data_IF_373939264794
#
_entry.id   IF_373939264794
#
_cell.length_a   1.000
_cell.length_b   1.000
_cell.length_c   1.000
_cell.angle_alpha   90.00
_cell.angle_beta   90.00
_cell.angle_gamma   90.00
#
_symmetry.space_group_name_H-M   'P 1'
#
loop_
_entity.id
_entity.type
_entity.pdbx_description
1 polymer ?
#
# COMPACT_ATOMS: atom_id res chain seq x y z
N UNK A 1 -10.57 7.97 8.93
CA UNK A 1 -9.49 7.85 7.94
C UNK A 1 -8.55 6.49 8.59
N UNK A 2 -8.64 5.77 7.98
CA UNK A 2 -8.65 4.14 8.14
C UNK A 2 -6.77 4.13 8.81
N UNK A 3 -6.95 2.88 9.70
CA UNK A 3 -5.14 2.44 9.89
C UNK A 3 -4.65 1.62 9.31
N UNK A 4 -3.05 1.66 9.21
CA UNK A 4 -2.48 0.54 8.90
C UNK A 4 -2.93 -1.06 9.87
N UNK A 5 -3.49 -0.73 11.12
CA UNK A 5 -3.70 -1.86 11.94
C UNK A 5 -4.82 -2.23 11.64
N UNK A 6 -6.07 -1.73 10.89
CA UNK A 6 -7.21 -1.99 10.52
C UNK A 6 -7.29 -2.97 9.04
N UNK A 7 -6.06 -2.64 8.45
CA UNK A 7 -5.68 -3.41 7.11
C UNK A 7 -4.77 -4.49 7.40
N UNK A 8 -3.65 -4.55 8.71
CA UNK A 8 -3.07 -5.36 9.14
C UNK A 8 -4.12 -7.06 9.75
N UNK A 9 -5.12 -6.27 10.51
CA UNK A 9 -6.28 -7.34 11.11
C UNK A 9 -7.02 -7.89 10.07
N UNK A 10 -7.27 -7.50 8.61
CA UNK A 10 -7.70 -7.91 7.73
C UNK A 10 -6.90 -8.93 7.09
N UNK A 11 -5.45 -8.53 6.83
CA UNK A 11 -4.44 -9.78 6.41
C UNK A 11 -4.33 -10.38 7.01
N UNK A 12 -4.59 -10.88 8.57
CA UNK A 12 -4.14 -12.04 9.62
C UNK A 12 -5.40 -12.84 9.27
N UNK A 13 -6.67 -12.04 9.25
CA UNK A 13 -8.33 -12.94 9.21
C UNK A 13 -7.85 -13.71 7.77
N UNK A 14 -7.72 -13.52 6.42
CA UNK A 14 -7.01 -14.15 5.29
C UNK A 14 -5.89 -14.87 5.51
N UNK A 15 -4.93 -14.18 5.95
CA UNK A 15 -3.79 -15.65 6.45
C UNK A 15 -3.58 -15.24 7.77
N UNK A 16 -4.04 -16.20 8.20
CA UNK A 16 -3.96 -16.40 9.93
C UNK A 16 -2.12 -16.82 10.21
N UNK A 17 -1.30 -17.66 9.05
CA UNK A 17 0.11 -17.85 9.68
C UNK A 17 0.94 -17.12 9.10
N UNK A 18 0.38 -15.88 8.70
CA UNK A 18 1.18 -14.93 8.86
C UNK A 18 2.74 -14.08 8.92
N UNK A 19 3.81 -14.62 8.84
CA UNK A 19 4.75 -13.54 9.98
C UNK A 19 5.20 -12.61 9.77
N UNK A 20 6.14 -11.56 10.78
CA UNK A 20 5.83 -10.00 10.69
C UNK A 20 5.98 -9.55 9.10
N UNK A 21 7.23 -10.41 8.35
CA UNK A 21 8.20 -9.77 7.08
C UNK A 21 6.77 -9.88 6.25
N UNK A 22 6.14 -10.84 5.92
CA UNK A 22 4.61 -10.87 5.14
C UNK A 22 3.76 -10.01 5.62
N UNK A 23 3.58 -9.87 6.86
CA UNK A 23 2.15 -9.15 7.16
C UNK A 23 2.95 -7.61 6.83
N UNK A 24 4.05 -7.39 6.95
CA UNK A 24 4.42 -5.59 6.84
C UNK A 24 4.17 -5.68 5.07
N UNK A 25 4.72 -6.48 4.10
CA UNK A 25 4.88 -6.11 2.79
C UNK A 25 3.26 -6.14 2.26
N UNK A 26 2.44 -7.24 2.81
CA UNK A 26 1.30 -7.07 2.19
C UNK A 26 0.21 -5.79 2.40
N UNK A 27 0.50 -5.34 4.17
CA UNK A 27 0.00 -3.88 4.38
C UNK A 27 0.83 -2.45 3.66
N UNK A 28 2.13 -2.93 2.71
CA UNK A 28 2.94 -2.18 1.93
C UNK A 28 2.43 -2.32 0.33
N UNK A 29 1.98 -3.68 -0.52
CA UNK A 29 1.42 -3.44 -1.41
C UNK A 29 0.19 -3.29 -1.67
N UNK A 30 -0.60 -3.36 -0.06
CA UNK A 30 -2.37 -2.48 -0.06
C UNK A 30 -2.52 -1.07 -0.29
N UNK A 31 -1.00 -0.16 0.15
CA UNK A 31 -1.02 0.98 -0.10
C UNK A 31 -0.88 1.89 -1.47
N UNK A 32 0.16 0.45 -1.75
CA UNK A 32 0.77 1.06 -3.18
C UNK A 32 -0.24 0.55 -4.00
N UNK A 33 -1.10 -0.51 -4.33
CA UNK A 33 -1.99 -0.56 -5.14
C UNK A 33 -3.40 -0.13 -5.22
N UNK A 34 -3.82 0.78 -4.13
CA UNK A 34 -4.78 1.59 -3.74
C UNK A 34 -4.21 3.20 -4.10
N UNK A 35 -3.00 3.30 -3.51
CA UNK A 35 -2.88 4.54 -4.17
C UNK A 35 -2.61 4.81 -6.04
N UNK A 36 -2.38 3.66 -6.82
CA UNK A 36 -2.27 3.19 -8.28
C UNK A 36 -3.46 3.51 -8.69
N UNK A 37 -4.37 2.73 -8.16
CA UNK A 37 -5.63 2.78 -8.43
C UNK A 37 -6.58 4.09 -8.43
N UNK A 38 -7.21 4.42 -7.08
CA UNK A 38 -7.64 5.92 -6.49
C UNK A 38 -6.91 7.10 -6.74
N UNK A 39 -5.41 7.06 -6.66
CA UNK A 39 -4.74 8.56 -6.21
C UNK A 39 -4.53 8.52 -5.13
N UNK A 40 -5.38 8.07 -4.09
CA UNK A 40 -5.28 8.10 -2.60
C UNK A 40 -5.21 7.16 -1.74
N UNK A 41 -4.15 7.94 -0.37
CA UNK A 41 -3.67 7.08 0.44
C UNK A 41 -4.82 6.06 1.05
N UNK A 42 -4.68 4.68 0.91
CA UNK A 42 -5.58 3.71 1.92
C UNK A 42 -5.41 4.19 3.31
N UNK A 43 -4.33 4.01 4.10
CA UNK A 43 -4.06 4.84 5.54
C UNK A 43 -2.51 5.77 5.23
N UNK A 44 -2.70 6.74 6.60
CA UNK A 44 -1.73 7.71 6.47
C UNK A 44 -0.51 7.65 7.18
N UNK A 45 -0.85 6.16 7.85
CA UNK A 45 0.56 5.75 8.84
C UNK A 45 1.97 5.87 8.23
N UNK A 46 3.09 6.46 8.54
CA UNK A 46 3.98 6.29 7.63
C UNK A 46 4.62 4.83 7.58
N UNK A 47 5.37 4.84 5.89
CA UNK A 47 6.18 3.72 5.52
C UNK A 47 7.64 4.14 5.42
N UNK A 48 8.70 3.75 5.78
CA UNK A 48 9.88 3.64 6.18
C UNK A 48 10.64 2.50 5.50
N UNK A 49 11.62 3.18 4.13
CA UNK A 49 12.82 2.49 3.77
C UNK A 49 13.64 1.69 4.47
N UNK A 50 13.20 1.10 5.20
CA UNK A 50 13.69 0.01 6.43
C UNK A 50 14.98 -1.27 5.32
N UNK A 51 15.81 -2.24 6.14
CA UNK A 51 16.64 -2.79 5.26
C UNK A 51 16.31 -3.56 4.52
N UNK A 52 15.08 -4.54 5.21
CA UNK A 52 14.56 -5.02 4.05
C UNK A 52 12.69 -4.78 3.74
N UNK A 53 12.97 -3.83 3.19
CA UNK A 53 12.51 -3.28 2.25
C UNK A 53 11.16 -2.38 3.18
N UNK A 54 9.81 -1.95 2.48
CA UNK A 54 9.30 -0.79 2.97
C UNK A 54 8.21 -1.35 4.32
N UNK A 55 8.41 -0.49 5.67
CA UNK A 55 8.06 -1.00 6.86
C UNK A 55 7.40 0.01 7.47
N UNK A 56 5.76 -0.04 8.05
CA UNK A 56 5.60 1.12 8.99
C UNK A 56 5.75 0.81 10.33
N UNK A 57 6.57 1.82 11.03
CA UNK A 57 6.96 2.16 12.81
C UNK A 57 5.90 1.52 13.59
N UNK A 58 4.53 1.89 13.25
CA UNK A 58 3.31 1.71 13.81
C UNK A 58 3.15 0.46 13.99
N UNK A 59 2.55 -0.02 12.79
CA UNK A 59 2.13 -1.70 12.59
C UNK A 59 3.75 -2.40 13.02
N UNK A 60 4.62 -1.93 12.96
CA UNK A 60 6.15 -2.88 13.73
C UNK A 60 6.00 -2.99 15.23
N UNK A 61 5.73 -1.30 16.03
CA UNK A 61 5.34 -1.46 17.17
C UNK A 61 3.77 -2.24 17.92
N UNK A 62 3.11 -2.31 17.07
CA UNK A 62 1.58 -2.86 17.25
C UNK A 62 1.87 -4.25 17.22
N UNK A 63 2.71 -5.05 16.16
CA UNK A 63 2.92 -6.86 16.15
C UNK A 63 3.50 -6.93 17.45
N UNK A 64 4.49 -5.99 18.14
CA UNK A 64 5.31 -6.49 19.14
C UNK A 64 6.43 -7.59 18.74
N UNK A 65 6.61 -8.00 17.98
CA UNK A 65 7.77 -9.03 17.28
C UNK A 65 9.11 -7.78 17.30
N UNK A 66 10.38 -8.41 17.80
CA UNK A 66 11.66 -7.94 17.43
C UNK A 66 12.12 -8.40 15.67
N UNK A 67 13.18 -7.23 15.45
CA UNK A 67 13.89 -7.92 14.08
C UNK A 67 14.09 -9.22 13.82
N UNK A 68 15.01 -10.00 15.51
CA UNK A 68 15.12 -11.08 15.21
C UNK A 68 14.35 -12.01 15.58
N UNK A 69 12.83 -11.89 15.68
CA UNK A 69 11.31 -12.99 16.00
C UNK A 69 10.61 -13.29 14.75
N UNK A 70 10.77 -14.94 14.92
CA UNK A 70 10.61 -15.82 13.29
C UNK A 70 9.01 -16.20 13.98
N UNK A 71 8.67 -15.34 15.20
CA UNK A 71 7.30 -15.97 15.46
C UNK A 71 6.07 -15.46 14.58
N UNK A 72 5.30 -16.20 14.33
CA UNK A 72 3.86 -15.52 13.44
C UNK A 72 3.41 -14.90 14.74
N UNK A 73 2.60 -13.65 13.54
CA UNK A 73 1.77 -12.60 14.42
C UNK A 73 0.14 -13.37 14.11
N UNK A 74 -0.04 -13.74 15.47
CA UNK A 74 -1.39 -14.20 15.60
C UNK A 74 -2.51 -13.01 15.43
N UNK A 75 -2.24 -11.62 16.01
CA UNK A 75 -3.48 -10.65 16.10
C UNK A 75 -2.49 -9.33 15.94
N UNK A 76 -2.98 -8.24 15.74
CA UNK A 76 -2.48 -7.10 15.71
C UNK A 76 -3.78 -6.56 16.85
N UNK A 77 -4.07 -6.13 18.93
CA UNK A 77 -4.50 -6.30 19.00
C UNK A 77 -5.61 -4.76 18.89
N UNK A 78 -5.11 -3.56 18.53
CA UNK A 78 -5.58 -2.14 18.12
C UNK A 78 -5.98 -2.15 16.65
N UNK A 79 -5.91 -3.33 16.21
CA UNK A 79 -6.86 -3.67 14.31
C UNK A 79 -8.15 -4.21 14.47
N UNK A 80 -8.96 -3.75 13.58
CA UNK A 80 -10.18 -4.31 13.61
C UNK A 80 -10.71 -3.83 12.26
N UNK A 81 -10.56 -4.89 11.42
CA UNK A 81 -10.77 -4.85 10.28
C UNK A 81 -12.68 -4.43 10.01
N UNK A 82 -13.54 -4.35 10.84
CA UNK A 82 -14.66 -4.36 10.97
C UNK A 82 -14.49 -2.57 10.34
N UNK A 83 -13.53 -1.65 10.41
CA UNK A 83 -13.59 -0.37 10.16
C UNK A 83 -13.06 0.06 8.99
N UNK A 84 -12.89 -1.06 7.86
CA UNK A 84 -12.46 -0.92 6.70
C UNK A 84 -14.26 -0.91 5.76
N UNK A 85 -14.23 0.03 5.50
CA UNK A 85 -15.50 0.12 3.62
C UNK A 85 -15.54 -0.90 2.96
N UNK A 86 -16.12 -1.60 2.42
CA UNK A 86 -16.11 -2.42 1.35
C UNK A 86 -14.90 -2.56 0.20
N UNK A 87 -14.98 -1.09 -0.44
CA UNK A 87 -13.73 -1.20 -1.46
C UNK A 87 -12.37 -1.53 -0.65
N UNK A 88 -12.00 -0.72 0.29
CA UNK A 88 -10.84 -0.74 1.25
C UNK A 88 -10.62 -2.08 1.55
N UNK A 89 -11.63 -2.94 2.14
CA UNK A 89 -11.41 -4.74 2.04
C UNK A 89 -11.36 -5.09 0.86
N UNK A 90 -11.94 -5.23 0.03
CA UNK A 90 -11.89 -5.28 -1.55
C UNK A 90 -9.98 -5.16 -2.14
N UNK A 91 -9.33 -3.96 -1.84
CA UNK A 91 -8.54 -3.90 -2.14
C UNK A 91 -7.23 -4.88 -1.21
N UNK A 92 -7.91 -4.82 0.21
CA UNK A 92 -6.71 -6.02 1.05
C UNK A 92 -7.08 -7.12 0.26
N UNK A 93 -8.30 -7.63 0.28
CA UNK A 93 -8.24 -9.05 -0.16
C UNK A 93 -8.11 -9.67 -1.51
N UNK A 94 -8.01 -8.76 -2.48
CA UNK A 94 -7.06 -8.63 -3.38
C UNK A 94 -5.57 -8.40 -4.25
N UNK A 95 -4.78 -7.62 -2.64
CA UNK A 95 -3.60 -7.83 -2.76
C UNK A 95 -3.15 -8.95 -2.06
N UNK A 96 -4.01 -9.70 -1.05
CA UNK A 96 -3.47 -10.98 -0.51
C UNK A 96 -3.86 -12.13 -1.21
N UNK A 97 -4.98 -12.33 -2.25
CA UNK A 97 -5.16 -13.16 -3.36
C UNK A 97 -4.15 -12.84 -4.11
N UNK A 98 -3.42 -12.22 -4.54
CA UNK A 98 -2.31 -12.07 -5.87
C UNK A 98 -0.95 -12.41 -4.91
N UNK A 99 -0.62 -11.65 -3.63
CA UNK A 99 0.55 -11.83 -3.12
C UNK A 99 0.92 -13.08 -1.92
N UNK A 100 -0.38 -13.43 -1.28
CA UNK A 100 -0.41 -14.27 -0.52
C UNK A 100 0.70 -14.92 -0.34
N UNK A 101 0.07 -15.77 -1.23
CA UNK A 101 1.28 -17.45 -1.75
C UNK A 101 2.60 -17.52 -1.88
N UNK A 102 3.32 -16.04 -1.97
CA UNK A 102 4.46 -15.60 -2.31
C UNK A 102 5.43 -15.74 -0.71
N UNK A 103 6.61 -16.52 -0.90
CA UNK A 103 7.64 -16.59 0.44
C UNK A 103 7.79 -15.07 0.97
N UNK A 104 8.17 -15.26 2.41
CA UNK A 104 7.93 -13.58 2.71
C UNK A 104 9.31 -12.79 2.50
N UNK A 105 10.23 -13.67 2.23
CA UNK A 105 11.80 -13.39 1.33
C UNK A 105 11.67 -12.19 -0.09
N UNK A 106 10.84 -13.18 -1.00
CA UNK A 106 10.40 -12.79 -2.45
C UNK A 106 9.32 -11.38 -1.81
N UNK A 107 8.69 -11.44 -1.15
CA UNK A 107 7.74 -10.55 -0.89
C UNK A 107 9.07 -9.14 -0.46
N UNK A 108 9.92 -9.26 0.44
CA UNK A 108 10.65 -8.85 0.88
C UNK A 108 11.53 -8.26 -0.54
N UNK A 109 12.25 -8.70 -1.39
CA UNK A 109 12.55 -8.45 -2.46
C UNK A 109 11.51 -7.64 -3.35
N UNK A 110 10.70 -8.08 -3.38
CA UNK A 110 9.41 -7.30 -4.71
C UNK A 110 9.35 -5.69 -3.97
N UNK A 111 9.70 -5.82 -2.50
CA UNK A 111 9.64 -4.51 -2.16
C UNK A 111 10.90 -3.43 -2.04
N UNK A 112 11.87 -3.90 -2.93
CA UNK A 112 12.43 -3.15 -2.98
C UNK A 112 12.45 -2.22 -4.16
N UNK A 113 11.39 -1.88 -4.85
CA UNK A 113 11.54 -1.40 -5.93
C UNK A 113 11.97 0.39 -5.57
N UNK A 114 11.64 0.89 -6.83
CA UNK A 114 11.69 2.61 -7.30
C UNK A 114 11.43 3.25 -6.09
N UNK A 115 10.20 2.92 -4.95
CA UNK A 115 10.67 3.82 -4.10
C UNK A 115 11.07 4.14 -2.98
N UNK A 116 11.14 2.63 -2.69
CA UNK A 116 11.91 2.25 -1.32
C UNK A 116 13.93 2.72 -1.84
N UNK A 117 14.47 2.33 -3.18
CA UNK A 117 15.50 2.35 -3.93
C UNK A 117 15.63 4.08 -3.60
N UNK A 118 14.97 4.71 -3.90
CA UNK A 118 14.67 6.04 -4.41
C UNK A 118 14.68 6.93 -3.05
N UNK A 119 14.57 6.93 -1.80
CA UNK A 119 14.95 7.20 -0.50
C UNK A 119 15.93 6.80 0.06
N UNK A 120 16.31 5.57 -0.17
CA UNK A 120 17.79 5.01 0.15
C UNK A 120 19.01 5.45 -0.19
N UNK A 121 19.11 5.93 -1.83
CA UNK A 121 19.73 6.29 -2.31
C UNK A 121 21.31 5.33 -2.64
N UNK A 122 22.56 5.66 -1.92
CA UNK A 122 23.85 4.89 -1.68
C UNK A 122 23.95 4.38 -1.12
N UNK A 123 23.03 3.97 0.12
CA UNK A 123 23.05 3.37 1.38
C UNK A 123 23.66 1.67 0.90
N UNK A 124 25.11 1.27 1.58
CA UNK A 124 25.00 0.05 1.39
C UNK A 124 23.44 -0.94 1.96
N UNK A 125 23.36 -2.24 1.24
CA UNK A 125 22.61 -2.88 1.36
C UNK A 125 22.23 -3.10 2.94
N UNK A 126 22.73 -3.38 3.92
CA UNK A 126 22.70 -4.09 5.52
C UNK A 126 22.97 -2.75 5.81
N UNK A 127 23.06 -1.81 5.70
CA UNK A 127 22.67 -0.31 6.63
C UNK A 127 21.50 -0.39 6.79
N UNK A 128 21.00 0.19 8.13
CA UNK A 128 19.32 0.85 8.64
C UNK A 128 18.89 1.91 7.65
N UNK A 129 18.13 2.24 7.43
CA UNK A 129 17.18 3.51 6.93
C UNK A 129 15.98 3.60 7.58
N UNK A 130 15.57 5.12 8.37
CA UNK A 130 14.35 5.17 8.75
C UNK A 130 13.68 6.25 8.08
N UNK A 131 14.26 6.58 6.99
CA UNK A 131 13.65 7.59 6.13
C UNK A 131 12.14 7.24 5.84
N UNK A 132 11.32 8.00 5.06
CA UNK A 132 9.59 7.95 5.26
C UNK A 132 9.80 7.94 3.68
N UNK A 133 9.20 7.06 3.04
CA UNK A 133 9.08 6.63 1.74
C UNK A 133 7.53 7.56 1.58
N UNK A 134 7.87 9.04 0.35
CA UNK A 134 6.52 9.59 0.44
C UNK A 134 5.20 8.88 -0.82
N UNK A 135 3.91 9.05 -0.22
CA UNK A 135 3.12 8.39 -0.97
C UNK A 135 3.00 8.95 -3.24
N UNK A 136 3.74 9.98 -3.10
CA UNK A 136 4.13 10.24 -4.22
C UNK A 136 4.94 9.29 -5.11
N UNK A 137 5.97 8.90 -4.51
CA UNK A 137 6.89 7.88 -5.17
C UNK A 137 6.75 6.53 -4.50
N UNK A 138 5.51 5.84 -4.09
CA UNK A 138 5.01 4.65 -3.82
C UNK A 138 3.90 4.57 -4.97
N UNK A 139 3.10 5.64 -5.31
CA UNK A 139 2.08 5.81 -6.12
C UNK A 139 2.81 5.91 -7.83
N UNK A 140 3.95 6.30 -7.84
CA UNK A 140 4.81 6.19 -8.86
C UNK A 140 5.22 4.89 -9.12
N UNK A 141 5.30 4.05 -8.66
CA UNK A 141 5.77 2.91 -8.62
C UNK A 141 4.74 1.85 -9.40
N UNK A 142 4.00 1.63 -8.42
CA UNK A 142 2.90 1.26 -8.53
C UNK A 142 2.11 1.39 -9.68
N UNK A 143 2.07 2.52 -10.40
CA UNK A 143 1.14 2.82 -11.50
C UNK A 143 2.49 2.36 -12.44
N UNK A 144 3.35 2.50 -12.48
CA UNK A 144 4.52 2.35 -13.77
C UNK A 144 4.33 0.64 -13.51
N UNK A 145 4.18 -0.12 -12.74
CA UNK A 145 3.90 -1.32 -12.39
C UNK A 145 3.00 -2.07 -13.10
N UNK A 146 1.76 -1.24 -12.73
CA UNK A 146 0.41 -1.64 -13.53
C UNK A 146 0.58 -1.46 -14.91
N UNK A 147 1.29 -0.69 -15.76
CA UNK A 147 1.77 -0.42 -17.43
C UNK A 147 2.82 -1.52 -17.71
N UNK A 148 3.45 -2.08 -16.95
CA UNK A 148 4.43 -3.27 -17.45
C UNK A 148 3.95 -4.50 -17.79
N UNK A 149 4.76 -5.39 -17.99
CA UNK A 149 4.48 -6.44 -19.03
C UNK A 149 4.02 -7.75 -17.79
N UNK A 150 4.73 -7.54 -16.57
CA UNK A 150 4.69 -8.37 -15.24
C UNK A 150 3.33 -8.58 -14.80
N UNK A 151 2.24 -9.75 -14.08
CA UNK A 151 1.27 -9.42 -13.72
C UNK A 151 1.01 -8.69 -12.32
N UNK A 152 -0.30 -8.45 -12.81
CA UNK A 152 -0.70 -7.31 -11.22
C UNK A 152 -1.83 -7.67 -10.73
N UNK A 153 -2.30 -7.54 -9.63
CA UNK A 153 -3.70 -7.77 -9.33
C UNK A 153 -4.79 -6.65 -10.11
N UNK A 154 -5.79 -7.38 -10.35
CA UNK A 154 -6.96 -6.11 -10.67
C UNK A 154 -7.45 -5.37 -9.72
N UNK A 155 -7.58 -4.36 -10.35
CA UNK A 155 -8.30 -3.13 -9.46
C UNK A 155 -9.84 -3.84 -9.05
N UNK A 156 -10.28 -3.99 -7.84
CA UNK A 156 -11.69 -4.09 -7.29
C UNK A 156 -12.68 -3.47 -8.37
N UNK A 157 -13.39 -4.34 -8.59
CA UNK A 157 -14.65 -3.95 -9.90
C UNK A 157 -15.66 -2.42 -9.39
N UNK A 158 -15.60 -2.52 -8.34
CA UNK A 158 -16.71 -1.42 -7.58
C UNK A 158 -15.95 -0.43 -7.13
N UNK A 159 -16.14 1.27 -7.56
CA UNK A 159 -15.57 1.77 -7.02
C UNK A 159 -16.30 2.24 -5.76
N UNK A 160 -15.69 2.68 -4.51
CA UNK A 160 -16.47 3.71 -3.38
C UNK A 160 -17.75 4.01 -3.75
N UNK A 161 -18.60 3.58 -3.24
CA UNK A 161 -19.96 4.50 -3.46
C UNK A 161 -19.43 6.20 -3.20
N UNK A 162 -19.86 7.01 -4.03
CA UNK A 162 -19.96 8.52 -3.66
C UNK A 162 -20.89 9.16 -4.35
N UNK A 163 -21.11 9.68 -3.30
CA UNK A 163 -23.00 10.50 -3.40
C UNK A 163 -22.42 11.40 -5.16
N UNK A 164 -23.79 11.42 -5.94
CA UNK A 164 -23.37 12.00 -6.91
C UNK A 164 -23.05 13.14 -6.80
N UNK A 165 -23.12 14.04 -6.02
CA UNK A 165 -23.05 15.52 -5.53
C UNK A 165 -21.44 15.66 -5.34
N UNK A 166 -21.13 14.38 -4.48
CA UNK A 166 -19.97 14.88 -4.16
C UNK A 166 -18.45 14.29 -5.55
N UNK A 167 -18.72 12.99 -6.74
CA UNK A 167 -18.07 13.33 -7.92
C UNK A 167 -18.28 14.10 -8.97
N UNK A 168 -19.75 14.65 -9.28
CA UNK A 168 -19.89 15.92 -9.38
C UNK A 168 -18.62 17.39 -9.07
N UNK A 169 -18.91 17.57 -8.30
CA UNK A 169 -18.02 18.59 -7.15
C UNK A 169 -16.52 18.05 -7.63
N UNK A 170 -15.84 16.65 -7.15
CA UNK A 170 -14.91 16.57 -7.75
C UNK A 170 -14.31 16.56 -8.94
N UNK A 171 -15.34 15.98 -9.65
CA UNK A 171 -14.89 16.47 -11.28
C UNK A 171 -14.59 17.48 -11.66
N UNK A 172 -15.27 18.71 -11.48
CA UNK A 172 -15.50 20.05 -11.39
C UNK A 172 -14.12 20.55 -11.24
N UNK A 173 -13.89 20.03 -9.61
CA UNK A 173 -12.57 20.51 -8.84
C UNK A 173 -11.25 19.95 -9.80
N UNK A 174 -11.49 18.72 -10.09
CA UNK A 174 -10.46 18.58 -11.39
C UNK A 174 -10.60 19.47 -12.81
N UNK A 175 -11.04 19.45 -13.47
CA UNK A 175 -11.68 20.09 -14.61
C UNK A 175 -11.04 21.74 -14.25
N UNK A 176 -11.40 22.42 -13.13
CA UNK A 176 -10.80 23.72 -12.92
C UNK A 176 -9.27 23.47 -12.50
N UNK A 177 -8.70 22.64 -11.96
CA UNK A 177 -7.54 22.43 -11.59
C UNK A 177 -6.18 22.16 -13.21
N UNK A 178 -7.12 21.52 -13.93
CA UNK A 178 -6.95 21.14 -15.28
C UNK A 178 -7.24 21.92 -16.11
N UNK A 179 -7.61 22.73 -16.12
CA UNK A 179 -8.50 23.49 -17.12
C UNK A 179 -7.29 23.93 -18.43
N UNK A 180 -6.50 24.28 -18.26
CA UNK A 180 -5.16 24.95 -19.26
C UNK A 180 -4.73 23.58 -19.87
N UNK A 181 -4.42 22.87 -19.29
CA UNK A 181 -3.53 21.61 -19.66
C UNK A 181 -4.80 20.47 -20.48
N UNK A 182 -6.25 20.67 -20.15
CA UNK A 182 -7.52 19.84 -20.86
C UNK A 182 -7.56 20.83 -21.69
N UNK A 183 -7.82 22.12 -21.80
CA UNK A 183 -7.86 22.91 -23.21
C UNK A 183 -6.65 22.56 -24.11
N UNK A 184 -5.19 22.78 -23.94
CA UNK A 184 -4.15 22.17 -24.57
C UNK A 184 -4.24 21.14 -25.15
N UNK A 185 -4.72 19.96 -24.64
CA UNK A 185 -4.56 18.32 -25.01
C UNK A 185 -5.73 18.74 -26.54
N UNK A 186 -6.92 19.61 -26.46
CA UNK A 186 -8.33 19.26 -27.06
C UNK A 186 -7.77 19.94 -28.48
N UNK A 187 -6.58 20.59 -28.52
CA UNK A 187 -6.31 21.29 -29.98
C UNK A 187 -4.84 19.88 -30.49
N UNK A 188 -4.65 18.98 -29.76
CA UNK A 188 -4.04 17.74 -30.55
C UNK A 188 -4.70 16.80 -31.21
#
# INVERSE_FOLDING_TARGET
MISILHVAARVLELRPSCDKMKLYKLCYFSQGWHLAWTGRPLFNEELQAWKYGAVSPTLRQASGLRADDDRLVTQIWSGDSSQLIDYERSVVDTVVSFYGDLESFHLSDLSHGFAWSTVRGNLPPDASCSDVIPHSLIRREFVENAWGEAPTPNAPERLPSMALDALEQAADDVAAENAETLRLLAFI
#
